data_IF_573237456752
#
_entry.id   IF_573237456752
#
_cell.length_a   1.000
_cell.length_b   1.000
_cell.length_c   1.000
_cell.angle_alpha   90.00
_cell.angle_beta   90.00
_cell.angle_gamma   90.00
#
_symmetry.space_group_name_H-M   'P 1'
#
loop_
_entity.id
_entity.type
_entity.pdbx_description
1 polymer ?
#
# COMPACT_ATOMS: atom_id res chain seq x y z
N UNK A 1 -6.95 10.32 1.76
CA UNK A 1 -5.43 9.18 0.85
C UNK A 1 -5.57 8.78 -0.32
N UNK A 2 -6.44 8.82 -1.23
CA UNK A 2 -6.55 9.03 -2.77
C UNK A 2 -5.32 9.56 -3.71
N UNK A 3 -4.94 10.71 -3.36
CA UNK A 3 -4.19 11.45 -4.37
C UNK A 3 -3.00 11.08 -3.97
N UNK A 4 -2.13 10.23 -3.34
CA UNK A 4 -1.05 9.82 -2.67
C UNK A 4 -0.90 8.17 -3.36
N UNK A 5 -1.96 7.64 -3.91
CA UNK A 5 -2.19 6.32 -4.37
C UNK A 5 -1.91 6.88 -5.69
N UNK A 6 -2.58 7.60 -6.28
CA UNK A 6 -2.35 7.82 -7.89
C UNK A 6 -0.98 8.21 -8.51
N UNK A 7 -0.28 8.73 -7.58
CA UNK A 7 1.18 9.11 -7.38
C UNK A 7 1.69 7.58 -7.87
N UNK A 8 1.17 6.56 -7.37
CA UNK A 8 1.83 5.13 -7.48
C UNK A 8 2.05 4.93 -8.86
N UNK A 9 0.91 5.20 -9.56
CA UNK A 9 1.25 4.61 -11.11
C UNK A 9 1.86 5.15 -12.10
N UNK A 10 2.31 6.88 -11.40
CA UNK A 10 3.37 7.43 -12.39
C UNK A 10 4.76 7.29 -12.63
N UNK A 11 5.34 6.81 -13.29
CA UNK A 11 7.09 6.21 -13.02
C UNK A 11 7.64 7.48 -12.62
N UNK A 12 7.33 8.31 -11.95
CA UNK A 12 8.12 9.85 -11.44
C UNK A 12 8.81 9.06 -9.90
N UNK A 13 7.91 8.03 -9.28
CA UNK A 13 8.57 7.78 -8.03
C UNK A 13 9.05 6.15 -8.23
N UNK A 14 10.17 6.25 -8.64
CA UNK A 14 10.85 4.97 -8.95
C UNK A 14 10.91 4.33 -7.90
N UNK A 15 10.42 4.71 -6.72
CA UNK A 15 10.91 4.23 -4.91
C UNK A 15 9.56 4.39 -4.46
N UNK A 16 8.76 3.53 -4.27
CA UNK A 16 7.74 3.54 -2.96
C UNK A 16 8.51 3.72 -1.91
N UNK A 17 8.43 5.21 -0.94
CA UNK A 17 9.24 5.43 0.03
C UNK A 17 8.98 4.03 1.04
N UNK A 18 9.83 3.40 1.54
CA UNK A 18 9.25 2.41 2.49
C UNK A 18 8.69 2.64 3.69
N UNK A 19 8.83 3.64 4.02
CA UNK A 19 7.46 3.89 5.28
C UNK A 19 5.95 3.56 4.60
N UNK A 20 5.59 3.82 3.53
CA UNK A 20 4.33 4.04 2.59
C UNK A 20 3.86 2.90 2.64
N UNK A 21 4.16 1.23 2.32
CA UNK A 21 4.28 0.15 1.98
C UNK A 21 4.21 -0.59 3.72
N UNK A 22 4.92 0.04 4.60
CA UNK A 22 5.06 -0.40 6.12
C UNK A 22 3.92 0.05 6.65
N UNK A 23 3.26 1.33 6.57
CA UNK A 23 2.13 1.54 6.84
C UNK A 23 1.04 0.99 6.20
N UNK A 24 0.73 0.88 5.10
CA UNK A 24 -0.22 0.47 4.52
C UNK A 24 -0.31 -1.13 4.81
N UNK A 25 0.62 -2.50 4.98
CA UNK A 25 0.56 -3.24 5.26
C UNK A 25 0.30 -3.08 6.84
N UNK A 26 0.93 -2.39 7.45
CA UNK A 26 0.55 -2.13 9.19
C UNK A 26 -1.25 -2.11 9.42
N UNK A 27 -1.71 -1.81 8.43
CA UNK A 27 -2.62 -0.66 8.75
C UNK A 27 -3.63 -1.50 8.37
N UNK A 28 -3.74 -2.26 7.04
CA UNK A 28 -4.63 -2.83 6.26
C UNK A 28 -3.97 -4.92 6.52
N UNK A 29 -3.57 -5.05 7.27
CA UNK A 29 -2.67 -6.68 7.38
C UNK A 29 -2.41 -7.08 5.84
N UNK A 30 -2.63 -6.42 4.98
CA UNK A 30 -2.15 -6.92 3.43
C UNK A 30 -0.93 -7.58 3.53
N UNK A 31 -0.74 -8.39 3.30
CA UNK A 31 0.54 -8.84 2.81
C UNK A 31 1.18 -8.45 1.62
N UNK A 32 2.42 -7.17 1.26
CA UNK A 32 3.12 -7.02 0.62
C UNK A 32 4.16 -7.35 -0.08
N UNK A 33 4.52 -8.72 0.52
CA UNK A 33 5.83 -9.53 -0.24
C UNK A 33 5.70 -9.36 -1.80
N UNK A 34 4.50 -9.14 -2.23
CA UNK A 34 4.72 -9.54 -3.47
C UNK A 34 5.02 -8.35 -4.32
N UNK A 35 5.30 -7.01 -3.83
CA UNK A 35 5.47 -5.91 -4.33
C UNK A 35 7.17 -5.56 -4.55
N UNK A 36 7.50 -7.17 -4.08
CA UNK A 36 8.95 -6.96 -4.48
C UNK A 36 9.44 -8.15 -4.75
N UNK A 37 11.16 -8.33 -5.32
CA UNK A 37 11.59 -9.60 -6.26
C UNK A 37 11.91 -9.83 -5.30
N UNK A 38 11.77 -11.04 -4.48
CA UNK A 38 12.27 -12.48 -3.68
C UNK A 38 13.73 -12.42 -3.99
N UNK A 39 14.14 -12.58 -5.45
CA UNK A 39 15.03 -13.46 -6.12
C UNK A 39 16.02 -12.23 -6.65
N UNK A 40 15.98 -10.95 -6.85
CA UNK A 40 16.58 -9.82 -6.85
C UNK A 40 16.82 -8.46 -6.60
N UNK A 41 17.36 -9.12 -4.84
CA UNK A 41 17.82 -8.00 -4.20
C UNK A 41 16.60 -7.04 -3.24
N UNK A 42 15.65 -7.45 -3.53
CA UNK A 42 13.96 -6.85 -3.11
C UNK A 42 13.60 -5.75 -4.18
N UNK A 43 13.69 -6.07 -5.64
CA UNK A 43 13.81 -5.41 -6.79
C UNK A 43 12.17 -4.82 -6.93
N UNK A 44 11.90 -3.53 -6.43
CA UNK A 44 10.59 -2.98 -6.66
C UNK A 44 9.68 -3.93 -7.98
N UNK A 45 8.74 -4.03 -7.56
CA UNK A 45 7.57 -4.69 -8.25
C UNK A 45 6.32 -3.88 -8.72
N UNK A 46 6.57 -2.20 -9.61
CA UNK A 46 5.22 -1.77 -9.53
C UNK A 46 3.81 -2.31 -10.07
N UNK A 47 4.17 -2.67 -10.78
CA UNK A 47 2.85 -3.47 -11.61
C UNK A 47 1.88 -4.27 -10.64
N UNK A 48 2.52 -4.48 -9.68
CA UNK A 48 2.03 -5.97 -8.64
C UNK A 48 1.95 -5.01 -7.13
N UNK A 49 2.60 -4.05 -7.25
CA UNK A 49 1.99 -2.87 -6.14
C UNK A 49 0.75 -2.06 -6.35
N UNK A 50 0.88 -1.61 -7.58
CA UNK A 50 -0.12 -1.03 -8.25
C UNK A 50 -1.56 -1.96 -8.10
N UNK A 51 -1.83 -3.28 -8.79
CA UNK A 51 -2.60 -4.04 -8.57
C UNK A 51 -2.89 -4.56 -6.74
N UNK A 52 -2.30 -5.09 -5.80
CA UNK A 52 -2.54 -4.94 -4.59
C UNK A 52 -3.00 -3.75 -4.18
N UNK A 53 -2.95 -2.28 -4.72
CA UNK A 53 -3.36 -1.00 -3.85
C UNK A 53 -4.77 -1.48 -4.68
N UNK A 54 -4.79 -1.17 -5.69
CA UNK A 54 -6.18 -1.27 -6.62
C UNK A 54 -7.49 -2.11 -6.02
N UNK A 55 -6.68 -3.02 -5.99
CA UNK A 55 -8.04 -4.29 -5.30
C UNK A 55 -8.28 -3.97 -3.72
N UNK A 56 -7.55 -3.27 -2.85
CA UNK A 56 -7.93 -2.76 -1.93
C UNK A 56 -8.98 -1.60 -2.07
N UNK A 57 -8.28 -0.85 -2.72
CA UNK A 57 -9.38 0.30 -3.11
C UNK A 57 -10.66 0.35 -3.02
N UNK A 58 -11.14 -0.92 -4.22
CA UNK A 58 -11.78 -1.38 -5.39
C UNK A 58 -12.61 -2.37 -3.94
N UNK A 59 -12.53 -2.93 -3.00
CA UNK A 59 -12.94 -3.47 -1.77
C UNK A 59 -13.66 -2.62 -0.85
N UNK A 60 -14.69 -3.47 -0.19
CA UNK A 60 -15.64 -2.26 0.83
C UNK A 60 -15.02 -2.09 2.17
N UNK A 61 -13.60 -2.88 2.54
CA UNK A 61 -12.86 -2.38 3.47
C UNK A 61 -12.41 -1.60 3.49
N UNK A 62 -11.93 -0.81 1.81
CA UNK A 62 -11.82 0.67 2.37
C UNK A 62 -12.39 1.81 2.36
N UNK A 63 -13.52 1.94 2.55
CA UNK A 63 -14.37 2.40 3.58
C UNK A 63 -14.21 3.00 4.38
N UNK A 64 -13.45 2.12 5.33
CA UNK A 64 -13.66 1.76 7.00
C UNK A 64 -12.39 2.53 7.37
N UNK A 65 -11.54 3.00 6.62
CA UNK A 65 -10.50 3.69 6.63
C UNK A 65 -10.59 5.45 6.71
N UNK A 66 -10.42 5.82 7.70
CA UNK A 66 -10.47 7.84 7.81
C UNK A 66 -9.24 8.50 7.66
N UNK A 67 -9.38 9.65 6.97
CA UNK A 67 -7.79 9.98 6.65
C UNK A 67 -7.80 11.16 8.19
N UNK A 68 -6.44 10.67 8.59
CA UNK A 68 -5.98 10.98 9.94
C UNK A 68 -5.82 10.31 10.99
N UNK A 69 -6.64 9.27 10.67
CA UNK A 69 -6.81 8.19 12.16
C UNK A 69 -5.94 6.75 11.64
N UNK A 70 -5.17 6.42 13.19
CA UNK A 70 -4.12 5.20 12.99
C UNK A 70 -4.71 4.19 13.03
N UNK A 71 -4.05 3.30 12.19
CA UNK A 71 -5.14 1.42 12.33
C UNK A 71 -3.99 0.81 11.93
N UNK A 72 -3.57 -0.66 13.23
CA UNK A 72 -3.51 -1.91 13.06
C UNK A 72 -4.21 -2.85 12.83
N UNK A 73 -3.91 -3.58 11.48
CA UNK A 73 -4.64 -4.73 11.27
C UNK A 73 -5.56 -5.12 10.67
N UNK A 74 -6.08 -3.31 10.37
CA UNK A 74 -7.76 -3.08 10.39
C UNK A 74 -8.76 -2.71 11.49
N UNK A 75 -7.78 -2.48 12.67
CA UNK A 75 -8.41 -2.21 13.78
C UNK A 75 -7.91 -0.39 13.98
N UNK A 76 -9.18 0.20 14.68
CA UNK A 76 -8.47 1.98 14.72
C UNK A 76 -7.94 1.80 16.12
N UNK A 77 -6.21 2.54 15.98
CA UNK A 77 -6.10 2.39 17.00
C UNK A 77 -6.19 3.74 18.08
N UNK A 78 -6.35 4.06 19.11
CA UNK A 78 -5.81 5.46 19.66
C UNK A 78 -4.73 6.19 19.33
#
# INVERSE_FOLDING_TARGET
>A
MAERLIALSTAKYKYLPSWVRRRFEAATGIDCRAMFDPKVKGRWRPLQAAAIAERFLASPEAERYEDGVRYFFGHRIP
#
